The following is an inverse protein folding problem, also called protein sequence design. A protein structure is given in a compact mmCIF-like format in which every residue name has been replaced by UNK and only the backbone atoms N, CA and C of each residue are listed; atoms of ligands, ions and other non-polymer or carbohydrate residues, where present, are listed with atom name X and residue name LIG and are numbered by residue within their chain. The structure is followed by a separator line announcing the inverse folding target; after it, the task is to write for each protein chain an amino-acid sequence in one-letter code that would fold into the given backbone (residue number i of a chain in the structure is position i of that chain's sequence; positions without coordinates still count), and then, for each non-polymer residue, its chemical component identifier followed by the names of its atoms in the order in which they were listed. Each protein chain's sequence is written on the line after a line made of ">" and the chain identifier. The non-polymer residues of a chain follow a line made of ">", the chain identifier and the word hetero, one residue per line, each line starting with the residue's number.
data_IF_015046366058
#
_entry.id   IF_015046366058
#
_cell.length_a   1.000
_cell.length_b   1.000
_cell.length_c   1.000
_cell.angle_alpha   90.00
_cell.angle_beta   90.00
_cell.angle_gamma   90.00
#
_symmetry.space_group_name_H-M   'P 1'
#
loop_
_entity.id
_entity.type
_entity.pdbx_description
1 polymer ?
#
# COMPACT_ATOMS: atom_id res chain seq x y z
N UNK A 1 46.97 -50.15 -19.02
CA UNK A 1 47.42 -49.67 -18.05
C UNK A 1 46.82 -48.02 -17.86
N UNK A 2 45.86 -47.84 -18.55
CA UNK A 2 45.49 -46.75 -18.41
C UNK A 2 44.07 -46.29 -17.54
N UNK A 3 44.07 -45.04 -16.49
CA UNK A 3 42.80 -44.60 -16.16
C UNK A 3 43.33 -43.27 -15.64
N UNK A 4 42.96 -42.05 -16.67
CA UNK A 4 42.95 -40.58 -15.78
C UNK A 4 42.64 -40.39 -15.06
N UNK A 5 42.62 -39.66 -14.17
CA UNK A 5 41.52 -39.16 -12.87
C UNK A 5 41.29 -37.95 -13.06
N UNK A 6 39.47 -38.04 -13.62
CA UNK A 6 39.01 -37.17 -13.65
C UNK A 6 38.65 -36.16 -12.44
N UNK A 7 39.38 -35.08 -12.51
CA UNK A 7 38.57 -33.83 -11.46
C UNK A 7 36.83 -33.72 -11.39
N UNK A 8 36.27 -34.47 -10.27
CA UNK A 8 35.02 -34.22 -10.16
C UNK A 8 34.70 -32.55 -10.10
N UNK A 9 34.11 -31.90 -11.01
CA UNK A 9 33.72 -30.03 -10.63
C UNK A 9 32.36 -30.51 -10.23
N UNK A 10 31.91 -29.77 -8.63
CA UNK A 10 31.14 -29.70 -8.10
C UNK A 10 30.28 -28.34 -9.01
N UNK A 11 29.14 -28.93 -9.39
CA UNK A 11 28.20 -27.47 -9.63
C UNK A 11 27.48 -27.33 -8.72
N UNK A 12 27.62 -26.27 -8.33
CA UNK A 12 26.61 -25.76 -7.17
C UNK A 12 24.51 -25.92 -7.94
N UNK A 13 24.18 -27.01 -6.82
CA UNK A 13 22.61 -27.21 -7.27
C UNK A 13 22.02 -26.09 -7.24
N UNK A 14 20.83 -25.75 -7.93
CA UNK A 14 20.08 -24.25 -8.09
C UNK A 14 19.62 -24.27 -6.59
N UNK A 15 20.24 -23.17 -6.14
CA UNK A 15 19.83 -22.77 -4.58
C UNK A 15 18.26 -22.98 -4.55
N UNK A 16 17.38 -23.44 -4.00
CA UNK A 16 15.70 -23.14 -3.43
C UNK A 16 15.94 -21.65 -3.65
N UNK A 17 14.42 -21.66 -3.84
CA UNK A 17 14.25 -20.12 -3.65
C UNK A 17 13.82 -19.45 -2.64
N UNK A 18 14.72 -18.67 -1.69
CA UNK A 18 14.29 -18.14 -0.23
C UNK A 18 12.88 -17.83 -0.25
N UNK A 19 12.19 -18.12 0.65
CA UNK A 19 10.93 -17.39 1.05
C UNK A 19 10.37 -16.21 1.53
N UNK A 20 10.74 -14.99 0.78
CA UNK A 20 10.42 -13.53 1.07
C UNK A 20 12.03 -13.16 1.16
N UNK A 21 12.65 -13.62 -0.03
CA UNK A 21 14.27 -13.02 -0.03
C UNK A 21 14.35 -11.54 -0.25
N UNK A 22 12.59 -10.80 -1.03
CA UNK A 22 12.67 -9.35 -1.06
C UNK A 22 11.69 -8.14 -0.28
N UNK A 23 12.51 -7.22 0.22
CA UNK A 23 11.51 -6.42 1.21
C UNK A 23 11.24 -4.98 -0.01
N UNK A 24 9.83 -4.84 -0.06
CA UNK A 24 9.47 -4.00 -0.95
C UNK A 24 8.73 -3.03 -0.12
N UNK A 25 8.86 -1.61 -0.73
CA UNK A 25 8.43 -0.37 0.11
C UNK A 25 7.84 0.86 -0.96
N UNK A 26 6.21 0.61 -1.07
CA UNK A 26 5.81 1.46 -1.69
C UNK A 26 5.36 2.90 -0.65
N UNK A 27 6.02 3.78 -1.85
CA UNK A 27 5.81 5.17 -1.25
C UNK A 27 4.44 5.29 -1.68
N UNK A 28 3.97 6.16 -0.68
CA UNK A 28 2.24 6.66 -1.19
C UNK A 28 2.08 7.86 -0.37
N UNK A 29 0.92 8.93 -0.93
CA UNK A 29 0.32 9.49 -0.32
C UNK A 29 -0.80 9.18 -0.60
N UNK A 30 -1.66 8.81 0.78
CA UNK A 30 -3.74 8.39 0.69
C UNK A 30 -4.42 9.58 -0.53
N UNK A 31 -3.99 10.61 -0.57
CA UNK A 31 -4.61 11.58 -1.50
C UNK A 31 -4.30 11.49 -2.54
N UNK A 32 -3.46 11.05 -3.32
CA UNK A 32 -2.76 10.97 -4.56
C UNK A 32 -3.46 9.64 -5.57
N UNK A 33 -4.20 10.05 -6.52
CA UNK A 33 -4.91 9.10 -7.21
C UNK A 33 -3.78 8.32 -8.42
N UNK A 34 -3.18 8.57 -8.22
CA UNK A 34 -1.63 7.28 -8.85
C UNK A 34 -1.66 6.44 -7.90
N UNK A 35 -1.66 6.72 -6.85
CA UNK A 35 -1.40 5.95 -5.73
C UNK A 35 -2.31 4.88 -5.30
N UNK A 36 -3.53 5.39 -5.69
CA UNK A 36 -4.81 4.53 -5.82
C UNK A 36 -4.84 3.81 -7.12
N UNK A 37 -4.71 3.96 -7.99
CA UNK A 37 -4.26 3.14 -9.67
C UNK A 37 -3.59 1.85 -9.69
N UNK A 38 -2.36 2.27 -8.76
CA UNK A 38 -1.39 1.07 -8.42
C UNK A 38 -2.18 0.06 -7.98
N UNK A 39 -3.15 0.00 -6.91
CA UNK A 39 -3.43 -0.68 -5.85
C UNK A 39 -3.81 -2.03 -6.68
N UNK A 40 -4.40 -2.33 -7.20
CA UNK A 40 -4.62 -3.88 -8.27
C UNK A 40 -3.17 -4.41 -8.64
N UNK A 41 -2.35 -3.83 -9.00
CA UNK A 41 -1.30 -4.17 -9.44
C UNK A 41 -0.38 -4.70 -7.93
N UNK A 42 -0.60 -3.61 -7.12
CA UNK A 42 0.03 -4.83 -5.86
C UNK A 42 -0.84 -5.59 -5.32
N UNK A 43 -2.14 -6.39 -5.47
CA UNK A 43 -2.71 -7.00 -5.09
C UNK A 43 -2.80 -8.09 -6.06
N UNK A 44 -2.03 -8.17 -7.26
CA UNK A 44 -2.06 -9.72 -8.30
C UNK A 44 -0.67 -9.91 -8.22
N UNK A 45 0.31 -8.75 -8.05
CA UNK A 45 1.30 -9.18 -7.48
C UNK A 45 1.52 -9.87 -6.08
N UNK A 46 1.19 -9.34 -5.37
CA UNK A 46 0.90 -10.30 -3.84
C UNK A 46 0.29 -11.56 -4.16
N UNK A 47 -0.74 -11.83 -4.46
CA UNK A 47 -1.30 -13.19 -4.82
C UNK A 47 -0.38 -14.08 -5.50
N UNK A 48 0.38 -13.59 -6.73
CA UNK A 48 0.98 -14.43 -7.56
C UNK A 48 1.97 -14.65 -7.02
N UNK A 49 2.82 -13.40 -6.21
CA UNK A 49 4.79 -13.97 -5.96
C UNK A 49 4.80 -13.55 -4.39
N UNK A 50 3.66 -13.23 -3.93
CA UNK A 50 3.73 -12.95 -2.31
C UNK A 50 4.83 -13.73 -1.40
N UNK A 51 4.81 -14.56 -1.72
CA UNK A 51 5.69 -16.00 -1.16
C UNK A 51 7.33 -15.20 -1.51
N UNK A 52 7.51 -14.50 -2.20
CA UNK A 52 8.71 -14.46 -2.41
C UNK A 52 9.59 -13.08 -2.22
N UNK A 53 8.21 -11.72 -1.83
CA UNK A 53 8.63 -10.69 -1.43
C UNK A 53 7.33 -10.11 -0.32
N UNK A 54 7.61 -9.28 0.95
CA UNK A 54 6.99 -8.92 1.53
C UNK A 54 7.01 -7.40 1.26
N UNK A 55 5.80 -6.47 1.34
CA UNK A 55 5.36 -4.88 1.12
C UNK A 55 5.31 -4.31 2.42
N UNK A 56 6.12 -3.40 1.96
CA UNK A 56 5.26 -2.19 3.18
C UNK A 56 4.98 -1.07 2.43
N UNK A 57 4.12 -0.48 3.03
CA UNK A 57 3.46 0.73 2.66
C UNK A 57 4.19 2.28 3.34
N UNK A 58 4.66 3.32 2.59
CA UNK A 58 5.26 4.21 3.45
C UNK A 58 4.54 5.79 3.31
N UNK A 59 4.17 6.35 3.99
CA UNK A 59 3.24 7.93 3.88
C UNK A 59 3.97 8.64 3.57
N UNK A 60 4.35 9.03 2.98
CA UNK A 60 5.23 10.61 2.52
C UNK A 60 4.45 11.98 2.94
N UNK A 61 3.03 11.90 2.64
CA UNK A 61 2.36 13.18 2.94
C UNK A 61 2.42 14.29 2.26
N UNK A 62 1.61 15.50 2.74
CA UNK A 62 1.65 16.49 2.01
C UNK A 62 1.57 17.98 2.93
N UNK A 63 2.06 18.95 2.34
CA UNK A 63 2.08 20.12 3.21
C UNK A 63 1.12 21.13 2.69
N UNK A 64 0.56 22.08 3.14
CA UNK A 64 -0.76 22.86 2.45
C UNK A 64 0.67 24.40 2.57
N UNK A 65 0.23 24.87 1.58
CA UNK A 65 1.13 26.08 1.12
C UNK A 65 1.51 25.92 -0.60
N UNK A 66 1.20 25.08 -1.29
CA UNK A 66 1.44 24.84 -2.70
C UNK A 66 0.48 24.98 -3.57
N UNK A 67 -0.11 26.07 -4.12
CA UNK A 67 -1.20 26.10 -5.27
C UNK A 67 -0.32 25.07 -6.23
N UNK A 68 -0.46 24.04 -6.24
CA UNK A 68 0.05 23.15 -7.45
C UNK A 68 -1.19 22.46 -7.90
N UNK A 69 -1.38 22.79 -8.78
CA UNK A 69 -3.04 21.92 -10.06
C UNK A 69 -2.09 20.90 -9.95
N UNK A 70 -3.60 19.52 -10.05
CA UNK A 70 -3.63 18.11 -9.91
C UNK A 70 -2.39 17.30 -10.21
N UNK A 71 -1.65 17.75 -11.22
CA UNK A 71 -0.52 17.33 -11.94
C UNK A 71 0.86 17.47 -11.58
N UNK A 72 0.95 17.90 -10.01
CA UNK A 72 2.37 18.53 -10.24
C UNK A 72 2.66 18.06 -8.40
N UNK A 73 2.10 17.20 -7.86
CA UNK A 73 2.00 16.08 -6.78
C UNK A 73 3.15 15.33 -6.62
N UNK A 74 3.81 15.26 -7.85
CA UNK A 74 4.64 14.26 -8.05
C UNK A 74 6.05 14.68 -8.01
N UNK A 75 6.26 16.10 -7.52
CA UNK A 75 7.18 16.19 -7.78
C UNK A 75 8.59 16.71 -6.35
N UNK A 76 10.17 16.03 -6.90
CA UNK A 76 10.72 16.09 -5.94
C UNK A 76 10.60 17.45 -4.89
N UNK A 77 10.54 18.69 -5.20
CA UNK A 77 10.32 19.68 -4.20
C UNK A 77 9.60 19.49 -3.44
N UNK A 78 7.83 18.75 -3.49
CA UNK A 78 7.37 18.86 -2.46
C UNK A 78 7.46 17.93 -1.60
N UNK A 79 7.86 16.74 -2.05
CA UNK A 79 8.32 15.26 -0.88
C UNK A 79 9.94 16.30 0.03
N UNK A 80 10.59 17.07 -0.78
CA UNK A 80 11.48 17.60 0.45
C UNK A 80 10.75 19.40 1.15
N UNK A 81 10.06 19.52 0.67
CA UNK A 81 9.16 20.33 1.15
C UNK A 81 8.55 20.11 2.49
N UNK A 82 8.16 19.00 2.14
CA UNK A 82 7.04 18.43 3.45
C UNK A 82 7.95 17.73 4.42
N UNK A 83 9.28 17.34 3.97
CA UNK A 83 10.33 17.37 4.89
C UNK A 83 10.67 18.31 6.25
N UNK A 84 11.13 19.03 4.74
CA UNK A 84 12.23 20.18 5.31
C UNK A 84 11.16 20.81 6.45
N UNK A 85 9.53 20.88 6.65
CA UNK A 85 8.79 21.64 7.12
C UNK A 85 8.33 20.74 8.32
N UNK A 86 8.11 19.83 7.83
CA UNK A 86 7.77 18.97 9.63
C UNK A 86 9.03 18.54 10.08
N UNK A 87 10.06 18.40 9.62
CA UNK A 87 11.23 18.33 10.48
C UNK A 87 11.69 19.77 11.65
N UNK A 88 11.54 21.23 10.39
CA UNK A 88 11.99 22.44 10.85
C UNK A 88 10.81 22.29 12.22
N UNK A 89 9.97 22.30 12.02
CA UNK A 89 8.80 22.18 13.12
C UNK A 89 8.87 21.93 14.78
N UNK A 90 9.77 20.63 13.92
CA UNK A 90 10.17 19.71 15.39
C UNK A 90 11.79 19.21 15.89
N UNK A 91 12.67 20.90 15.86
CA UNK A 91 14.04 20.44 16.28
C UNK A 91 14.54 19.27 16.92
N UNK A 92 15.32 18.39 16.41
CA UNK A 92 15.66 16.93 16.43
C UNK A 92 16.00 17.10 18.37
N UNK A 93 15.64 16.43 18.93
CA UNK A 93 16.24 16.42 20.74
C UNK A 93 15.20 15.54 21.05
N UNK A 94 16.35 14.67 21.23
CA UNK A 94 15.23 12.88 21.52
C UNK A 94 14.74 13.14 23.04
N UNK A 95 14.75 14.20 23.15
CA UNK A 95 13.80 14.29 24.93
C UNK A 95 12.42 14.70 25.32
N UNK A 96 11.78 14.40 23.57
CA UNK A 96 10.23 13.89 23.79
C UNK A 96 9.64 14.94 24.45
N UNK A 97 10.15 16.49 24.62
CA UNK A 97 9.56 18.09 24.96
C UNK A 97 9.16 18.94 23.47
N UNK A 98 7.98 18.52 23.14
CA UNK A 98 7.24 19.30 21.74
C UNK A 98 6.11 20.64 22.24
N UNK A 99 6.63 21.46 22.02
CA UNK A 99 6.03 22.90 21.82
C UNK A 99 4.95 23.14 20.18
N UNK A 100 3.93 22.93 20.30
CA UNK A 100 3.33 22.85 19.07
C UNK A 100 2.80 24.14 18.61
N UNK A 101 3.07 24.49 18.04
CA UNK A 101 2.30 25.47 16.87
C UNK A 101 1.20 24.57 15.79
N UNK A 102 0.37 25.30 15.75
CA UNK A 102 -0.70 24.13 15.39
C UNK A 102 -0.59 23.59 14.07
N UNK A 103 -1.07 22.20 14.48
CA UNK A 103 -0.63 21.25 12.82
C UNK A 103 -2.71 21.33 12.51
N UNK A 104 -2.71 22.50 11.80
CA UNK A 104 -3.95 22.52 11.22
C UNK A 104 -4.51 22.19 10.32
N UNK A 105 -3.12 21.54 9.01
CA UNK A 105 -2.96 21.15 8.00
C UNK A 105 -3.86 19.76 7.59
N UNK A 106 -4.69 19.24 7.27
CA UNK A 106 -5.92 18.31 6.66
C UNK A 106 -4.78 17.24 6.28
N UNK A 107 -3.70 17.54 5.40
CA UNK A 107 -2.90 16.31 4.73
C UNK A 107 -1.65 15.65 6.26
N UNK A 108 -1.63 16.36 6.79
CA UNK A 108 -0.92 16.15 7.83
C UNK A 108 -1.61 15.07 8.92
N UNK A 109 -2.93 15.32 8.85
CA UNK A 109 -3.84 14.89 10.23
C UNK A 109 -3.83 13.66 9.30
N UNK A 110 -4.27 13.59 7.92
CA UNK A 110 -4.44 12.30 7.46
C UNK A 110 -3.40 11.25 7.69
N UNK A 111 -2.39 11.54 6.89
CA UNK A 111 -1.42 10.97 7.30
C UNK A 111 -0.57 10.29 8.61
N UNK A 112 -0.68 11.14 10.16
CA UNK A 112 -1.31 11.15 11.44
C UNK A 112 -1.99 9.39 11.30
N UNK A 113 -2.99 9.70 11.21
CA UNK A 113 -4.29 8.85 11.14
C UNK A 113 -4.00 7.36 10.78
N UNK A 114 -4.25 8.01 9.35
CA UNK A 114 -2.88 6.09 8.99
C UNK A 114 -1.54 5.56 9.84
N UNK A 115 -0.88 6.24 10.30
CA UNK A 115 0.01 5.86 11.95
C UNK A 115 -0.56 5.25 13.01
N UNK A 116 -1.69 5.93 13.28
CA UNK A 116 -2.11 5.94 15.01
C UNK A 116 -2.96 4.52 14.13
N UNK A 117 -3.70 4.10 13.39
CA UNK A 117 -4.30 2.79 12.98
C UNK A 117 -3.24 1.39 12.66
N UNK A 118 -2.08 1.84 12.08
CA UNK A 118 -0.74 0.96 12.27
C UNK A 118 -0.27 0.96 13.18
N UNK A 119 -0.27 1.24 14.55
CA UNK A 119 -0.17 1.19 15.88
C UNK A 119 -0.81 -0.17 16.38
N UNK A 120 -1.84 -0.39 16.16
CA UNK A 120 -3.10 -1.29 16.28
C UNK A 120 -2.60 -2.60 15.61
N UNK A 121 -1.55 -2.82 14.45
CA UNK A 121 -0.47 -3.05 13.74
C UNK A 121 -1.00 -3.03 12.00
N UNK A 122 -0.02 -3.74 11.11
CA UNK A 122 0.21 -3.13 9.88
C UNK A 122 -1.59 -3.29 9.28
N UNK A 123 -2.21 -4.64 9.39
CA UNK A 123 -3.47 -4.86 8.86
C UNK A 123 -4.48 -4.09 9.32
N UNK A 124 -3.74 -3.71 10.29
CA UNK A 124 -5.11 -2.69 10.23
C UNK A 124 -4.93 -1.05 9.87
N UNK A 125 -3.87 -0.95 10.07
CA UNK A 125 -3.15 -0.12 8.93
C UNK A 125 -3.72 0.33 7.50
N UNK A 126 -3.36 -1.09 7.15
CA UNK A 126 -3.86 -1.14 5.61
C UNK A 126 -5.07 -1.31 5.59
N UNK A 127 -6.03 -1.57 6.28
CA UNK A 127 -7.47 -1.32 6.34
C UNK A 127 -7.83 -0.39 6.35
N UNK A 128 -7.64 0.57 7.03
CA UNK A 128 -7.54 2.02 7.31
C UNK A 128 -7.54 2.92 6.29
N UNK A 129 -6.33 2.99 5.63
CA UNK A 129 -5.66 3.34 4.44
C UNK A 129 -6.94 3.01 3.29
N UNK A 130 -7.22 1.96 2.68
CA UNK A 130 -8.23 1.01 1.89
C UNK A 130 -9.37 2.04 2.14
N UNK A 131 -9.91 2.29 3.54
CA UNK A 131 -11.14 2.67 3.49
C UNK A 131 -11.36 4.03 3.35
N UNK A 132 -10.29 5.40 3.81
CA UNK A 132 -10.01 6.62 3.68
C UNK A 132 -9.86 6.84 2.11
N UNK A 133 -9.08 5.99 1.34
CA UNK A 133 -9.22 6.54 0.36
C UNK A 133 -10.51 6.01 -1.03
N UNK A 134 -11.62 4.82 -0.40
CA UNK A 134 -12.62 4.79 -0.81
C UNK A 134 -13.78 6.04 -0.53
N UNK A 135 -13.70 6.99 0.94
CA UNK A 135 -14.19 7.89 1.21
C UNK A 135 -13.63 9.07 0.27
N UNK A 136 -12.72 9.25 -0.19
CA UNK A 136 -12.10 10.19 -0.61
C UNK A 136 -12.31 10.31 -2.15
N UNK A 137 -12.45 9.24 -2.91
CA UNK A 137 -12.60 9.01 -4.41
C UNK A 137 -13.88 8.58 -4.71
N UNK A 138 -14.25 7.91 -3.81
CA UNK A 138 -15.76 8.10 -4.03
C UNK A 138 -17.07 8.43 -3.75
N UNK A 139 -16.38 9.36 -2.89
CA UNK A 139 -17.34 10.43 -2.40
C UNK A 139 -17.04 11.89 -2.15
N UNK A 140 -15.77 12.15 -3.46
CA UNK A 140 -15.46 12.94 -4.07
C UNK A 140 -14.29 13.94 -2.78
N UNK A 141 -13.77 13.42 -1.52
CA UNK A 141 -14.06 14.34 -0.23
C UNK A 141 -12.24 14.84 -0.67
N UNK A 142 -12.45 16.43 -0.93
CA UNK A 142 -11.27 17.09 -0.82
C UNK A 142 -10.10 17.19 0.83
N UNK A 143 -11.05 17.56 1.49
CA UNK A 143 -10.55 17.71 2.96
C UNK A 143 -11.15 16.44 3.86
N UNK A 144 -10.66 15.22 3.84
CA UNK A 144 -10.47 14.23 5.31
C UNK A 144 -10.48 15.72 6.66
N UNK A 145 -11.66 15.69 7.56
CA UNK A 145 -11.51 15.84 8.96
C UNK A 145 -11.92 15.16 10.30
N UNK A 146 -11.66 15.16 11.28
CA UNK A 146 -11.57 14.53 12.29
C UNK A 146 -13.20 13.31 12.26
N UNK A 147 -14.04 13.41 12.11
CA UNK A 147 -15.17 13.23 11.67
C UNK A 147 -15.16 12.00 10.84
N UNK A 148 -14.97 12.25 9.48
CA UNK A 148 -14.78 11.17 8.49
C UNK A 148 -13.13 10.10 8.86
N UNK A 149 -12.26 10.75 9.38
CA UNK A 149 -11.15 9.42 9.88
C UNK A 149 -11.94 8.79 10.92
N UNK A 150 -12.81 9.04 11.77
CA UNK A 150 -13.27 8.34 13.12
C UNK A 150 -14.20 7.60 12.21
N UNK A 151 -14.92 7.79 11.31
CA UNK A 151 -16.03 6.73 10.36
C UNK A 151 -15.11 5.92 9.92
N UNK A 152 -13.99 6.31 9.15
CA UNK A 152 -12.51 5.54 8.64
C UNK A 152 -12.23 4.03 9.58
N UNK A 153 -11.76 4.58 11.09
CA UNK A 153 -11.87 3.56 11.73
C UNK A 153 -12.75 2.64 12.51
N UNK A 154 -13.94 3.33 12.84
CA UNK A 154 -15.89 2.33 12.54
C UNK A 154 -15.26 1.58 11.38
N UNK A 155 -15.32 2.33 10.30
CA UNK A 155 -15.48 1.00 9.25
C UNK A 155 -14.08 -0.18 8.43
N UNK A 156 -12.89 0.44 8.97
CA UNK A 156 -12.00 -0.65 9.17
C UNK A 156 -12.30 -1.87 10.18
N UNK A 157 -12.76 -1.39 11.00
CA UNK A 157 -13.16 -2.61 11.97
C UNK A 157 -11.75 -2.21 12.82
N UNK A 158 -11.63 -1.47 13.42
CA UNK A 158 -10.15 -1.11 14.56
C UNK A 158 -10.84 -0.80 16.04
N UNK A 159 -9.98 -0.53 16.74
CA UNK A 159 -10.37 0.11 18.40
C UNK A 159 -10.23 1.58 17.94
N UNK A 160 -11.76 2.39 17.93
CA UNK A 160 -11.75 3.32 17.47
C UNK A 160 -11.51 4.04 18.90
N UNK A 161 -11.55 3.55 19.80
CA UNK A 161 -11.12 4.61 21.16
C UNK A 161 -10.00 4.75 20.88
N UNK A 162 -8.96 3.59 20.81
CA UNK A 162 -7.16 3.63 21.40
C UNK A 162 -6.91 4.84 19.49
N UNK A 163 -7.91 4.41 18.61
CA UNK A 163 -7.33 5.31 17.67
C UNK A 163 -7.41 6.90 17.86
N UNK A 164 -8.37 7.10 18.59
CA UNK A 164 -8.77 8.46 18.80
C UNK A 164 -7.86 9.38 19.71
N UNK A 165 -7.33 8.01 20.67
CA UNK A 165 -5.72 8.59 21.77
C UNK A 165 -4.92 8.63 20.69
N UNK A 166 -4.63 7.80 19.88
CA UNK A 166 -3.16 7.57 18.89
C UNK A 166 -3.10 8.88 18.12
N UNK A 167 -4.64 9.29 17.31
CA UNK A 167 -4.39 9.87 16.24
C UNK A 167 -3.49 11.70 16.25
N UNK A 168 -3.48 11.90 18.00
CA UNK A 168 -2.53 13.33 18.24
C UNK A 168 -0.88 12.80 18.95
N UNK A 169 -1.25 11.19 19.06
CA UNK A 169 0.15 10.65 19.90
C UNK A 169 1.72 11.28 19.73
N UNK A 170 2.35 11.06 20.87
CA UNK A 170 3.71 11.11 20.17
C UNK A 170 4.44 10.21 19.46
N UNK A 171 3.92 8.84 19.66
CA UNK A 171 4.31 7.56 18.53
C UNK A 171 3.49 7.47 17.88
N UNK A 172 2.48 8.05 16.89
CA UNK A 172 1.84 8.12 15.65
C UNK A 172 3.00 9.17 14.94
N UNK A 173 3.05 10.34 15.73
CA UNK A 173 4.19 11.80 15.22
C UNK A 173 5.39 10.76 14.45
N UNK A 174 5.95 9.99 15.74
CA UNK A 174 7.21 9.51 15.45
C UNK A 174 7.31 8.80 14.25
N UNK A 175 6.28 7.79 14.48
CA UNK A 175 6.46 6.76 12.83
C UNK A 175 6.05 7.46 11.72
N UNK A 176 4.95 8.92 11.87
CA UNK A 176 5.34 9.13 10.25
C UNK A 176 6.37 10.10 10.19
N UNK A 177 7.17 10.75 11.09
CA UNK A 177 8.43 10.89 10.76
C UNK A 177 9.45 10.50 10.28
N UNK A 178 9.24 8.92 10.71
CA UNK A 178 9.89 8.16 10.35
C UNK A 178 10.14 7.42 9.12
N UNK A 179 9.27 7.47 8.46
CA UNK A 179 8.38 7.62 6.91
C UNK A 179 8.92 8.50 6.24
N UNK A 180 8.85 9.75 6.59
CA UNK A 180 9.44 11.17 6.18
C UNK A 180 10.62 10.77 5.77
N UNK A 181 11.30 10.62 6.89
CA UNK A 181 12.91 10.29 6.89
C UNK A 181 13.20 9.23 6.19
N UNK A 182 12.62 8.14 6.15
CA UNK A 182 12.78 6.75 5.23
C UNK A 182 12.69 7.61 3.72
N UNK A 183 12.04 7.86 3.25
CA UNK A 183 11.60 8.48 1.96
C UNK A 183 12.28 9.40 1.62
N UNK A 184 13.51 10.54 1.98
CA UNK A 184 14.22 10.97 1.93
C UNK A 184 15.89 10.41 2.03
N UNK A 185 15.96 9.23 2.73
CA UNK A 185 16.81 8.06 2.45
C UNK A 185 17.30 7.74 1.40
N UNK A 186 15.57 7.15 0.97
CA UNK A 186 15.63 5.91 0.04
C UNK A 186 15.68 6.95 -1.62
N UNK A 187 15.65 8.86 -1.59
CA UNK A 187 15.79 9.48 -2.45
C UNK A 187 14.52 9.63 -3.13
N UNK A 188 13.10 9.81 -2.78
CA UNK A 188 12.18 9.44 -3.89
C UNK A 188 11.69 11.10 -3.45
N UNK A 189 11.61 10.94 -4.98
CA UNK A 189 11.27 12.26 -5.64
C UNK A 189 9.78 12.31 -6.28
N UNK A 190 8.98 11.28 -6.59
CA UNK A 190 7.92 11.14 -7.06
C UNK A 190 6.91 9.97 -6.21
N UNK A 191 5.29 9.61 -6.36
CA UNK A 191 4.50 8.97 -5.99
C UNK A 191 3.83 8.67 -7.17
N UNK A 192 3.26 7.31 -6.93
CA UNK A 192 3.72 6.65 -6.09
C UNK A 192 5.05 5.65 -6.65
N UNK A 193 5.95 5.35 -5.53
CA UNK A 193 7.60 4.64 -6.03
C UNK A 193 7.09 3.59 -5.29
N UNK A 194 7.98 2.21 -5.74
CA UNK A 194 8.09 0.96 -5.23
C UNK A 194 9.56 1.07 -5.21
N UNK A 195 10.31 0.64 -4.38
CA UNK A 195 11.83 0.24 -4.03
C UNK A 195 11.33 -1.33 -3.52
N UNK A 196 12.89 -1.76 -3.67
CA UNK A 196 12.69 -3.36 -3.66
C UNK A 196 14.45 -3.70 -3.68
N UNK A 197 15.10 -4.28 -2.23
CA UNK A 197 15.95 -4.91 -1.93
C UNK A 197 15.62 -6.65 -1.79
N UNK A 198 16.74 -7.60 -1.85
CA UNK A 198 16.97 -8.06 -1.58
C UNK A 198 17.43 -7.80 0.00
N UNK A 199 16.82 -9.25 0.54
CA UNK A 199 16.75 -9.31 2.10
C UNK A 199 18.38 -9.82 2.76
N UNK A 200 18.91 -10.59 1.49
CA UNK A 200 20.42 -11.43 1.88
C UNK A 200 22.06 -10.66 1.42
N UNK A 201 21.37 -9.32 0.73
CA UNK A 201 22.16 -8.68 -0.46
C UNK A 201 22.83 -7.25 0.50
N UNK A 202 24.20 -6.88 0.33
CA UNK A 202 24.47 -5.55 0.45
C UNK A 202 24.60 -4.62 -0.97
N UNK A 203 23.94 -5.17 -1.98
CA UNK A 203 23.33 -4.84 -3.02
C UNK A 203 22.79 -3.08 -2.90
N UNK A 204 22.67 -2.29 -3.96
CA UNK A 204 21.89 -1.08 -3.61
C UNK A 204 20.46 -2.00 -4.24
N UNK A 205 18.85 -1.05 -3.43
CA UNK A 205 17.76 -1.22 -3.60
C UNK A 205 17.48 -0.70 -5.67
N UNK A 206 16.41 -1.21 -6.14
CA UNK A 206 16.15 -0.81 -7.07
C UNK A 206 15.01 -0.03 -6.94
N UNK A 207 14.73 1.01 -7.29
CA UNK A 207 13.36 2.04 -7.48
C UNK A 207 13.10 2.13 -9.02
N UNK A 208 11.73 1.76 -8.47
CA UNK A 208 10.35 1.83 -10.24
C UNK A 208 9.96 3.18 -9.40
N UNK A 209 9.32 4.90 -10.23
CA UNK A 209 8.86 5.56 -9.94
C UNK A 209 8.17 6.01 -10.72
N UNK A 210 6.91 6.04 -10.22
CA UNK A 210 5.68 6.07 -11.17
C UNK A 210 5.17 4.96 -11.26
N UNK A 211 4.04 4.60 -12.04
CA UNK A 211 2.73 4.09 -12.54
C UNK A 211 3.36 3.34 -14.17
N UNK A 212 3.80 1.73 -14.13
CA UNK A 212 4.06 1.15 -14.95
C UNK A 212 3.47 -0.01 -15.15
N UNK A 213 3.38 -0.75 -16.61
CA UNK A 213 2.85 -1.66 -16.70
C UNK A 213 3.22 -3.23 -15.61
N UNK A 214 2.51 -3.92 -15.45
CA UNK A 214 2.76 -5.28 -14.36
C UNK A 214 3.68 -5.76 -14.72
N UNK A 215 3.79 -6.55 -16.00
CA UNK A 215 5.34 -7.06 -16.50
C UNK A 215 6.39 -6.34 -15.71
N UNK A 216 7.11 -4.81 -15.76
CA UNK A 216 7.89 -4.16 -15.65
C UNK A 216 7.93 -4.38 -13.80
N UNK A 217 7.28 -4.92 -12.90
CA UNK A 217 7.26 -5.26 -11.49
C UNK A 217 7.49 -6.61 -11.63
N UNK A 218 7.38 -7.32 -12.38
CA UNK A 218 7.82 -9.09 -12.06
C UNK A 218 8.97 -9.15 -13.05
N UNK A 219 9.24 -8.42 -13.43
CA UNK A 219 10.55 -8.46 -14.68
C UNK A 219 11.74 -8.19 -13.14
N UNK A 220 11.52 -7.01 -12.57
CA UNK A 220 12.68 -6.69 -11.63
C UNK A 220 12.45 -7.44 -10.34
N UNK A 221 10.66 -8.49 -9.96
CA UNK A 221 11.01 -9.20 -8.87
C UNK A 221 11.78 -10.63 -9.77
N UNK A 222 11.80 -10.87 -10.79
CA UNK A 222 12.25 -12.13 -11.04
C UNK A 222 14.48 -11.42 -11.04
N UNK A 223 14.54 -10.51 -11.47
CA UNK A 223 15.90 -10.02 -11.20
C UNK A 223 16.63 -10.09 -9.81
N UNK A 224 16.08 -9.19 -9.28
CA UNK A 224 16.36 -9.76 -7.72
C UNK A 224 16.08 -10.61 -6.97
N UNK A 225 15.39 -11.66 -7.03
CA UNK A 225 15.22 -13.00 -6.51
C UNK A 225 16.10 -14.35 -6.67
N UNK A 226 16.65 -13.81 -8.04
CA UNK A 226 17.84 -14.07 -8.67
C UNK A 226 17.80 -15.91 -9.10
N UNK A 227 16.20 -16.27 -8.89
CA UNK A 227 16.00 -17.47 -8.94
C UNK A 227 14.44 -17.82 -10.11
N UNK A 228 14.10 -18.58 -10.69
CA UNK A 228 13.31 -18.77 -11.37
C UNK A 228 11.89 -18.54 -10.92
N UNK A 229 11.09 -17.98 -10.58
CA UNK A 229 10.06 -17.14 -9.81
C UNK A 229 8.35 -17.63 -10.80
N UNK A 230 7.91 -18.79 -10.30
CA UNK A 230 6.35 -18.40 -11.11
C UNK A 230 5.54 -17.86 -10.71
N UNK A 231 4.24 -17.55 -11.54
CA UNK A 231 2.92 -16.80 -10.29
C UNK A 231 1.83 -17.86 -9.18
N UNK A 232 1.96 -17.83 -8.75
CA UNK A 232 0.94 -18.84 -7.61
C UNK A 232 -0.58 -18.72 -8.21
N UNK A 233 -1.40 -19.86 -8.69
CA UNK A 233 -2.65 -19.91 -8.76
C UNK A 233 -3.01 -18.69 -8.27
N UNK A 234 -4.23 -17.98 -8.79
CA UNK A 234 -5.26 -17.36 -7.96
C UNK A 234 -6.21 -17.77 -7.38
N UNK A 235 -6.60 -16.77 -6.37
CA UNK A 235 -7.65 -17.85 -5.37
C UNK A 235 -9.03 -17.25 -6.19
N UNK A 236 -9.98 -18.57 -5.43
CA UNK A 236 -11.65 -17.51 -5.88
C UNK A 236 -11.90 -17.10 -6.11
N UNK A 237 -13.07 -16.18 -6.68
CA UNK A 237 -13.43 -14.50 -6.57
C UNK A 237 -13.72 -14.29 -5.15
N UNK A 238 -14.33 -15.55 -4.42
CA UNK A 238 -15.24 -15.07 -3.24
C UNK A 238 -14.05 -14.89 -2.09
N UNK A 239 -12.95 -15.10 -2.15
CA UNK A 239 -12.21 -15.71 -1.41
C UNK A 239 -11.02 -13.95 -1.40
N UNK A 240 -10.66 -13.40 -3.05
CA UNK A 240 -10.40 -11.87 -2.84
C UNK A 240 -11.51 -11.14 -2.65
N UNK A 241 -12.46 -11.31 -2.51
CA UNK A 241 -13.50 -10.14 -2.17
C UNK A 241 -13.62 -10.23 -0.99
N UNK A 242 -14.21 -11.26 0.02
CA UNK A 242 -13.71 -11.50 1.43
C UNK A 242 -12.63 -10.46 1.79
N UNK A 243 -11.37 -10.87 1.35
CA UNK A 243 -9.96 -10.17 1.29
C UNK A 243 -10.03 -8.78 1.28
N UNK A 244 -10.29 -7.84 0.36
CA UNK A 244 -10.60 -6.66 0.05
C UNK A 244 -11.38 -6.16 0.58
N UNK A 245 -12.52 -6.72 1.01
CA UNK A 245 -14.16 -5.95 1.39
C UNK A 245 -14.77 -5.38 0.24
N UNK A 246 -13.67 -4.63 -0.50
CA UNK A 246 -14.40 -3.51 -1.73
C UNK A 246 -13.54 -3.30 -3.10
N UNK A 247 -13.69 -3.56 -3.91
CA UNK A 247 -13.05 -3.31 -5.42
C UNK A 247 -14.07 -3.40 -6.67
N UNK A 248 -13.55 -2.49 -7.38
CA UNK A 248 -14.41 -2.25 -9.08
C UNK A 248 -13.99 -3.51 -9.67
N UNK A 249 -15.28 -3.73 -10.24
CA UNK A 249 -14.90 -4.42 -11.37
C UNK A 249 -13.78 -4.63 -12.51
N UNK A 250 -13.16 -3.12 -12.25
CA UNK A 250 -12.09 -3.09 -13.48
C UNK A 250 -11.26 -4.23 -12.86
N UNK A 251 -10.73 -3.41 -11.72
CA UNK A 251 -9.56 -3.97 -10.68
C UNK A 251 -9.70 -5.62 -10.48
N UNK A 252 -10.86 -6.13 -10.62
CA UNK A 252 -11.09 -7.81 -10.18
C UNK A 252 -10.75 -8.37 -11.67
N UNK A 253 -10.96 -7.32 -13.01
CA UNK A 253 -10.87 -7.64 -14.06
C UNK A 253 -9.40 -7.85 -14.89
N UNK A 254 -8.45 -7.04 -14.00
CA UNK A 254 -6.59 -6.68 -14.21
C UNK A 254 -6.44 -7.69 -13.45
N UNK A 255 -6.93 -8.11 -12.44
CA UNK A 255 -6.39 -9.04 -11.23
C UNK A 255 -6.56 -10.74 -12.07
N UNK A 256 -7.74 -11.08 -12.20
CA UNK A 256 -8.14 -12.28 -13.33
C UNK A 256 -7.72 -12.30 -14.78
N UNK A 257 -7.34 -11.59 -15.54
CA UNK A 257 -6.83 -11.17 -16.48
C UNK A 257 -7.72 -11.80 -18.05
N UNK A 258 -9.22 -10.73 -17.23
CA UNK A 258 -10.28 -11.46 -17.68
C UNK A 258 -11.04 -10.33 -18.01
N UNK A 259 -12.32 -10.27 -19.32
CA UNK A 259 -12.76 -9.31 -19.76
C UNK A 259 -14.11 -8.92 -18.68
N UNK A 260 -13.93 -6.80 -18.32
CA UNK A 260 -14.74 -6.71 -17.43
C UNK A 260 -16.29 -7.54 -17.20
N UNK A 261 -17.06 -7.31 -18.58
CA UNK A 261 -18.02 -8.21 -18.78
C UNK A 261 -18.12 -9.53 -17.87
N UNK A 262 -17.27 -10.40 -17.95
CA UNK A 262 -17.12 -11.39 -18.12
C UNK A 262 -17.05 -11.40 -15.79
N UNK A 263 -16.07 -10.86 -15.49
CA UNK A 263 -16.23 -10.65 -13.63
C UNK A 263 -17.81 -9.66 -13.88
N UNK A 264 -17.97 -8.69 -14.35
CA UNK A 264 -19.64 -8.69 -13.55
C UNK A 264 -20.73 -9.64 -14.16
N UNK A 265 -20.89 -10.40 -14.73
CA UNK A 265 -22.08 -11.66 -14.82
C UNK A 265 -21.35 -12.59 -13.57
N UNK A 266 -20.36 -12.95 -13.27
CA UNK A 266 -19.68 -13.91 -12.04
C UNK A 266 -20.03 -12.59 -10.56
N UNK A 267 -19.90 -11.49 -10.43
CA UNK A 267 -20.23 -10.66 -9.32
C UNK A 267 -21.45 -10.10 -8.98
N UNK A 268 -22.49 -10.41 -10.44
CA UNK A 268 -24.08 -10.38 -10.18
C UNK A 268 -24.77 -12.12 -9.80
N UNK A 269 -24.15 -13.02 -10.24
CA UNK A 269 -24.27 -14.34 -9.67
C UNK A 269 -23.93 -14.35 -7.93
N UNK A 270 -22.85 -13.83 -7.77
CA UNK A 270 -22.79 -13.52 -6.22
C UNK A 270 -23.48 -12.26 -5.52
N UNK A 271 -24.11 -11.32 -5.89
CA UNK A 271 -24.89 -10.37 -5.71
C UNK A 271 -26.40 -11.26 -5.68
N UNK A 272 -27.00 -11.84 -6.70
CA UNK A 272 -27.93 -12.45 -6.35
C UNK A 272 -28.07 -13.84 -5.14
N UNK A 273 -26.62 -14.38 -4.67
CA UNK A 273 -26.59 -15.04 -3.51
C UNK A 273 -26.44 -14.30 -2.01
N UNK A 274 -26.50 -12.88 -2.10
CA UNK A 274 -26.84 -11.79 -0.94
C UNK A 274 -24.83 -11.95 -0.92
N UNK A 275 -24.02 -12.05 -0.94
CA UNK A 275 -22.75 -11.58 -1.18
C UNK A 275 -22.07 -10.91 -1.05
N UNK A 276 -22.79 -10.39 -2.04
CA UNK A 276 -22.13 -8.54 -2.41
C UNK A 276 -23.08 -7.57 -2.63
N UNK A 277 -22.02 -6.32 -2.39
CA UNK A 277 -23.31 -5.45 -2.37
C UNK A 277 -22.70 -4.43 -3.95
N UNK A 278 -23.37 -4.05 -5.15
CA UNK A 278 -23.23 -3.21 -5.95
C UNK A 278 -23.22 -1.36 -5.33
N UNK A 279 -22.32 -1.14 -6.16
CA UNK A 279 -22.07 0.60 -5.50
C UNK A 279 -21.71 1.10 -7.15
N UNK A 280 -22.53 1.82 -7.49
CA UNK A 280 -22.32 2.69 -9.20
C UNK A 280 -21.81 4.35 -8.37
N UNK A 281 -20.64 4.52 -8.96
CA UNK A 281 -20.23 5.44 -8.74
C UNK A 281 -19.23 6.55 -9.57
N UNK A 282 -19.79 7.30 -10.36
CA UNK A 282 -19.10 7.99 -11.50
C UNK A 282 -18.68 6.74 -12.94
N UNK A 283 -19.80 6.39 -12.81
CA UNK A 283 -19.93 5.10 -14.14
C UNK A 283 -19.10 4.31 -13.80
N UNK A 284 -18.57 3.67 -12.59
CA UNK A 284 -17.90 2.47 -12.44
C UNK A 284 -18.77 1.86 -11.55
N UNK A 285 -18.54 0.54 -11.44
CA UNK A 285 -19.15 -0.35 -10.45
C UNK A 285 -17.71 -1.03 -9.67
N UNK A 286 -18.73 -0.81 -8.31
CA UNK A 286 -18.19 -1.43 -6.66
C UNK A 286 -19.02 -2.37 -6.23
N UNK A 287 -17.81 -3.58 -5.68
CA UNK A 287 -18.61 -4.44 -5.18
C UNK A 287 -17.68 -4.65 -3.84
N UNK A 288 -19.36 -4.24 -3.05
CA UNK A 288 -18.75 -4.42 -1.39
C UNK A 288 -19.23 -5.95 -0.72
N UNK A 289 -17.99 -6.83 -0.35
CA UNK A 289 -18.57 -7.86 0.31
C UNK A 289 -19.53 -7.37 1.64
N UNK A 290 -20.36 -8.62 1.53
CA UNK A 290 -21.64 -8.42 2.56
C UNK A 290 -20.90 -9.32 3.70
N UNK A 291 -20.22 -9.13 4.77
CA UNK A 291 -19.77 -10.54 5.41
C UNK A 291 -21.30 -11.25 6.40
N UNK A 292 -21.38 -11.96 6.48
CA UNK A 292 -22.14 -12.46 7.02
C UNK A 292 -22.02 -11.99 8.25
N UNK A 293 -23.45 -11.17 9.04
CA UNK A 293 -23.88 -11.05 10.17
C UNK A 293 -23.86 -12.31 10.52
N UNK A 294 -22.72 -12.39 11.93
CA UNK A 294 -22.70 -13.99 12.81
C UNK A 294 -23.98 -14.03 13.56
N UNK A 295 -24.85 -15.25 12.91
CA UNK A 295 -26.30 -14.87 13.53
C UNK A 295 -25.73 -14.97 15.19
N UNK A 296 -25.96 -14.13 15.96
CA UNK A 296 -26.44 -13.92 16.96
C UNK A 296 -27.73 -14.82 17.70
N UNK A 297 -27.67 -15.97 17.73
CA UNK A 297 -28.62 -16.47 18.36
C UNK A 297 -27.96 -16.88 20.12
#
# INVERSE_FOLDING_TARGET
>A
MDKQEAKHINMPSPSACEHKSVEAYLFIDPLCKDCWEIEPFIIKLWLEYGKYFSIRHIVTGKVDGTNASSHKWNKPANIRFVWEKTTSLQGFSCDGKVHMQEASSTPYLVSMAIKAAELQGRKAGSKFLRKLQEYIFLENVSNPDCELLLACARDSNIDVEEFKKDLHSASAKKAFQCDLKFTNEMHITEIPSLVFFHANSDEEGIKIAGNYSYDVYVQLLKELVKCEIEPEPLPPLEVLLEATQFISSKEVAFIYDCPQQEIERELKKLQLKRKVQMIEVKCERYWKWIAKEKDLV
#
